data_IF_336498538100
#
_entry.id   IF_336498538100
#
_cell.length_a   1.000
_cell.length_b   1.000
_cell.length_c   1.000
_cell.angle_alpha   90.00
_cell.angle_beta   90.00
_cell.angle_gamma   90.00
#
_symmetry.space_group_name_H-M   'P 1'
#
loop_
_entity.id
_entity.type
_entity.pdbx_description
1 polymer ?
#
# COMPACT_ATOMS: atom_id res chain seq x y z
N UNK A 1 -7.03 9.51 -13.30
CA UNK A 1 -5.98 9.90 -12.12
C UNK A 1 -4.78 9.66 -12.03
N UNK A 2 -3.28 10.47 -11.80
CA UNK A 2 -2.17 9.89 -11.63
C UNK A 2 -2.08 9.93 -9.52
N UNK A 3 -1.14 9.01 -8.77
CA UNK A 3 -0.43 9.53 -7.72
C UNK A 3 0.69 9.36 -7.56
N UNK A 4 1.27 9.91 -7.05
CA UNK A 4 2.68 9.92 -6.84
C UNK A 4 3.09 9.29 -5.49
N UNK A 5 3.61 8.56 -5.40
CA UNK A 5 4.22 7.17 -4.12
C UNK A 5 5.70 7.94 -4.04
N UNK A 6 5.93 8.53 -2.94
CA UNK A 6 7.35 8.97 -2.69
C UNK A 6 7.95 8.35 -1.47
N UNK A 7 9.21 7.28 -1.42
CA UNK A 7 9.62 7.18 -0.13
C UNK A 7 11.10 8.42 0.24
N UNK A 8 10.45 8.59 1.67
CA UNK A 8 11.46 9.24 2.17
C UNK A 8 11.47 8.76 3.67
N UNK A 9 13.32 8.79 4.14
CA UNK A 9 13.82 8.42 5.15
C UNK A 9 14.30 6.96 5.36
N UNK A 10 13.59 6.63 6.63
CA UNK A 10 13.83 5.11 6.72
C UNK A 10 12.82 4.30 6.37
N UNK A 11 12.65 4.18 4.87
CA UNK A 11 11.57 3.45 4.06
C UNK A 11 10.05 4.10 4.34
N UNK A 12 9.76 5.14 4.73
CA UNK A 12 8.44 5.53 4.82
C UNK A 12 7.80 6.01 3.57
N UNK A 13 6.50 5.62 3.24
CA UNK A 13 5.98 6.50 2.22
C UNK A 13 5.04 7.43 1.59
N UNK A 14 5.06 8.58 1.27
CA UNK A 14 4.14 9.25 1.18
C UNK A 14 3.70 9.16 -0.11
N UNK A 15 2.23 9.46 -0.43
CA UNK A 15 1.34 9.26 -1.71
C UNK A 15 0.83 11.02 -1.50
N UNK A 16 0.93 11.58 -2.89
CA UNK A 16 0.68 12.38 -3.40
C UNK A 16 -0.32 12.28 -4.41
N UNK A 17 -1.44 14.05 -4.69
CA UNK A 17 -1.80 13.98 -5.95
C UNK A 17 -1.93 15.56 -6.04
N UNK A 18 -1.49 15.65 -7.69
CA UNK A 18 -1.52 16.89 -7.31
C UNK A 18 -0.46 17.83 -6.88
N UNK A 19 0.55 17.26 -6.36
CA UNK A 19 1.35 17.95 -5.10
C UNK A 19 0.69 18.00 -3.50
N UNK A 20 -0.32 17.45 -3.62
CA UNK A 20 -1.26 17.61 -2.38
C UNK A 20 -0.95 16.20 -1.83
N UNK A 21 -0.83 16.38 -0.39
CA UNK A 21 -0.43 14.57 0.12
C UNK A 21 -1.85 14.42 0.52
N UNK A 22 -2.00 13.04 0.50
CA UNK A 22 -3.35 12.31 0.95
C UNK A 22 -3.28 11.49 1.97
N UNK A 23 -2.18 10.63 1.49
CA UNK A 23 -1.19 9.49 2.90
C UNK A 23 0.01 9.33 3.19
N UNK A 24 0.21 8.88 4.16
CA UNK A 24 1.53 8.73 3.97
C UNK A 24 1.82 7.13 5.42
N UNK A 25 2.67 6.78 4.89
CA UNK A 25 3.15 5.48 6.02
C UNK A 25 4.48 5.88 6.56
N UNK A 26 4.51 5.56 7.71
CA UNK A 26 5.72 5.17 8.99
C UNK A 26 5.86 3.77 9.25
N UNK A 27 7.18 3.58 9.71
CA UNK A 27 7.57 1.93 10.06
C UNK A 27 8.77 2.37 11.30
N UNK A 28 8.21 1.48 12.31
CA UNK A 28 8.89 1.25 13.40
C UNK A 28 9.61 -0.26 13.46
N UNK A 29 10.82 -0.10 13.78
CA UNK A 29 11.22 -1.18 13.72
C UNK A 29 11.67 -2.48 15.11
N UNK A 30 11.12 -3.18 15.09
CA UNK A 30 11.78 -3.80 16.18
C UNK A 30 12.53 -5.39 15.59
N UNK A 31 13.58 -5.86 16.11
CA UNK A 31 14.14 -7.27 15.42
C UNK A 31 13.20 -8.25 15.17
N UNK A 32 12.09 -8.16 15.52
CA UNK A 32 11.00 -9.76 15.06
C UNK A 32 10.30 -9.19 14.66
N UNK A 33 9.81 -7.31 14.68
CA UNK A 33 8.24 -7.43 13.85
C UNK A 33 8.54 -5.88 13.50
N UNK A 34 7.89 -5.87 12.35
CA UNK A 34 7.44 -4.80 11.74
C UNK A 34 6.43 -3.98 12.12
N UNK A 35 6.08 -2.74 12.40
CA UNK A 35 4.77 -2.00 12.64
C UNK A 35 4.57 -0.96 11.80
N UNK A 36 3.47 -1.01 10.51
CA UNK A 36 3.45 0.10 9.68
C UNK A 36 2.18 0.68 10.15
N UNK A 37 1.95 2.07 10.55
CA UNK A 37 0.91 2.86 10.89
C UNK A 37 0.92 3.73 8.95
N UNK A 38 -0.33 3.90 9.23
CA UNK A 38 -1.29 4.40 7.90
C UNK A 38 -2.26 5.65 8.21
N UNK A 39 -1.00 7.06 8.02
CA UNK A 39 -1.60 8.11 7.66
C UNK A 39 -2.94 8.66 6.82
N UNK A 40 -3.78 9.62 7.60
CA UNK A 40 -4.05 10.40 6.26
C UNK A 40 -2.92 11.89 6.37
N UNK A 41 -3.84 12.91 5.49
CA UNK A 41 -3.22 14.14 5.59
C UNK A 41 -3.38 15.11 6.97
N UNK A 42 -4.14 14.48 7.63
CA UNK A 42 -4.53 14.77 8.94
C UNK A 42 -3.89 14.77 10.52
N UNK A 43 -3.08 13.56 10.38
CA UNK A 43 -2.14 12.59 11.30
C UNK A 43 -3.23 11.95 11.86
N UNK A 44 -4.09 11.40 11.21
CA UNK A 44 -5.24 10.45 11.91
C UNK A 44 -4.80 9.13 11.46
N UNK A 45 -4.36 8.27 12.29
CA UNK A 45 -4.40 7.12 12.25
C UNK A 45 -5.57 6.39 11.79
N UNK A 46 -5.43 6.03 10.22
CA UNK A 46 -6.20 5.17 9.93
C UNK A 46 -6.14 3.31 9.57
N UNK A 47 -4.59 2.81 9.87
CA UNK A 47 -4.33 1.47 9.91
C UNK A 47 -2.84 1.16 10.37
N UNK A 48 -3.29 0.16 11.52
CA UNK A 48 -2.01 -0.45 12.38
C UNK A 48 -2.03 -1.77 11.99
N UNK A 49 -0.53 -2.32 11.36
CA UNK A 49 -0.53 -3.26 10.58
C UNK A 49 1.02 -3.99 11.77
N UNK A 50 0.60 -4.98 12.16
CA UNK A 50 2.21 -5.97 12.15
C UNK A 50 2.16 -6.90 11.09
N UNK A 51 3.87 -6.57 10.40
CA UNK A 51 4.12 -6.96 9.42
C UNK A 51 4.63 -8.31 10.22
N UNK A 52 4.49 -9.77 10.11
CA UNK A 52 5.63 -10.65 10.47
C UNK A 52 6.17 -11.21 9.13
N UNK A 53 8.06 -10.89 9.00
CA UNK A 53 8.23 -11.70 8.16
C UNK A 53 8.55 -13.06 8.64
N UNK A 54 8.08 -13.91 7.75
CA UNK A 54 8.55 -15.42 7.84
C UNK A 54 8.83 -15.91 6.46
N UNK A 55 10.05 -16.27 6.26
CA UNK A 55 10.34 -17.16 5.05
C UNK A 55 9.32 -17.11 3.28
N UNK A 56 9.60 -16.43 2.60
CA UNK A 56 8.90 -15.67 1.76
C UNK A 56 7.45 -15.02 1.79
N UNK A 57 6.79 -15.35 3.11
CA UNK A 57 5.26 -14.93 3.34
C UNK A 57 5.37 -13.90 3.98
N UNK A 58 4.87 -12.85 3.55
CA UNK A 58 4.70 -11.26 5.00
C UNK A 58 3.10 -11.63 5.02
N UNK A 59 2.71 -11.70 6.22
CA UNK A 59 1.62 -12.08 6.74
C UNK A 59 1.13 -10.45 7.19
N UNK A 60 0.16 -9.91 6.76
CA UNK A 60 0.12 -8.84 7.60
C UNK A 60 -0.93 -8.52 9.05
N UNK A 61 -1.14 -8.78 10.07
CA UNK A 61 -1.72 -8.58 11.24
C UNK A 61 -2.13 -7.34 11.27
N UNK A 62 -3.72 -7.02 11.21
CA UNK A 62 -4.63 -5.39 11.36
C UNK A 62 -4.40 -5.47 13.43
N UNK A 63 -4.01 -4.34 13.47
CA UNK A 63 -3.57 -4.71 14.77
C UNK A 63 -4.81 -3.33 15.30
N UNK A 64 -4.89 -2.07 14.60
CA UNK A 64 -6.22 -0.96 14.61
C UNK A 64 -6.30 -0.67 12.98
N UNK A 65 -7.75 -0.39 13.21
CA UNK A 65 -8.58 0.29 11.77
C UNK A 65 -8.91 1.09 12.41
N UNK A 66 -9.03 2.47 11.50
CA UNK A 66 -10.31 3.79 12.14
C UNK A 66 -11.73 3.28 10.97
N UNK A 67 -12.94 2.98 11.57
CA UNK A 67 -14.00 2.37 11.15
C UNK A 67 -14.61 3.60 10.09
N UNK A 68 -14.34 4.93 10.88
CA UNK A 68 -14.92 6.07 10.78
C UNK A 68 -14.24 6.64 9.53
N UNK A 69 -13.19 6.59 9.48
CA UNK A 69 -12.35 7.24 7.92
C UNK A 69 -11.90 6.62 7.22
N UNK A 70 -12.27 4.94 6.95
CA UNK A 70 -11.77 4.10 6.23
C UNK A 70 -12.24 3.12 5.71
N UNK A 71 -12.88 2.33 4.89
CA UNK A 71 -13.65 1.14 4.69
C UNK A 71 -13.04 0.33 5.59
N UNK A 72 -14.03 -0.87 5.90
CA UNK A 72 -13.69 -1.77 6.70
C UNK A 72 -12.92 -3.14 6.17
N UNK A 73 -11.49 -3.12 6.23
CA UNK A 73 -10.23 -3.66 5.70
C UNK A 73 -10.52 -5.58 6.89
N UNK A 74 -10.95 -6.41 5.97
CA UNK A 74 -10.87 -7.41 6.10
C UNK A 74 -9.53 -8.72 6.45
N UNK A 75 -8.36 -8.33 5.39
CA UNK A 75 -7.10 -9.28 5.24
C UNK A 75 -6.56 -8.04 3.94
N UNK A 76 -5.39 -8.13 4.94
CA UNK A 76 -4.38 -8.13 4.11
C UNK A 76 -2.59 -8.59 3.84
N UNK A 77 -2.50 -9.04 2.41
CA UNK A 77 -1.18 -9.75 2.02
C UNK A 77 -0.41 -9.29 1.10
N UNK A 78 0.54 -10.28 0.38
CA UNK A 78 1.43 -9.37 -0.41
C UNK A 78 0.91 -9.37 -1.98
N UNK A 79 -0.22 -10.02 -1.84
CA UNK A 79 -1.06 -10.37 -3.58
C UNK A 79 -2.67 -9.91 -3.19
N UNK A 80 -3.10 -9.38 -2.15
CA UNK A 80 -4.65 -8.88 -2.11
C UNK A 80 -4.26 -8.08 -0.78
N UNK A 81 -5.89 -7.20 -1.14
CA UNK A 81 -6.90 -6.93 0.00
C UNK A 81 -8.21 -7.14 -0.16
N UNK A 82 -8.87 -7.59 1.07
CA UNK A 82 -9.87 -7.88 0.75
C UNK A 82 -10.99 -6.70 2.19
N UNK A 83 -11.87 -6.24 1.60
CA UNK A 83 -12.57 -4.91 2.05
C UNK A 83 -14.16 -5.19 2.06
N UNK A 84 -15.20 -4.57 2.84
CA UNK A 84 -16.56 -4.55 3.39
C UNK A 84 -16.66 -6.00 3.07
N UNK A 85 -16.36 -7.09 3.78
CA UNK A 85 -16.88 -8.45 3.67
C UNK A 85 -16.70 -9.03 3.06
N UNK A 86 -16.32 -9.01 1.32
CA UNK A 86 -16.17 -9.60 0.25
C UNK A 86 -15.38 -9.09 -0.76
N UNK A 87 -15.78 -7.59 -0.62
CA UNK A 87 -14.52 -7.49 -1.94
C UNK A 87 -13.03 -7.47 -1.84
N UNK A 88 -12.66 -7.65 -2.95
CA UNK A 88 -11.47 -8.13 -3.04
C UNK A 88 -10.58 -7.10 -4.17
N UNK A 89 -9.38 -7.00 -3.98
CA UNK A 89 -8.40 -6.31 -5.14
C UNK A 89 -7.49 -7.53 -4.75
N UNK A 90 -6.92 -7.91 -6.15
CA UNK A 90 -5.73 -8.51 -6.07
C UNK A 90 -4.46 -8.24 -7.36
N UNK A 91 -3.14 -8.40 -7.16
CA UNK A 91 -2.22 -7.42 -7.77
C UNK A 91 -1.83 -9.15 -8.51
N UNK A 92 -0.98 -9.44 -9.88
CA UNK A 92 -0.84 -10.02 -10.65
C UNK A 92 0.29 -11.07 -9.42
N UNK A 93 0.47 -12.48 -10.01
CA UNK A 93 0.96 -13.47 -9.37
C UNK A 93 2.76 -13.13 -9.35
N UNK A 94 3.09 -12.71 -10.28
CA UNK A 94 4.79 -12.93 -10.45
C UNK A 94 5.92 -12.20 -10.07
N UNK A 95 5.22 -11.84 -8.69
CA UNK A 95 5.55 -10.09 -8.63
C UNK A 95 6.53 -9.75 -7.64
N UNK A 96 7.39 -10.86 -7.09
CA UNK A 96 8.54 -10.76 -6.30
C UNK A 96 9.64 -9.92 -6.73
N UNK A 97 9.44 -9.99 -8.32
CA UNK A 97 11.06 -9.22 -9.07
C UNK A 97 10.42 -7.87 -10.03
N UNK A 98 9.35 -7.66 -10.35
CA UNK A 98 9.01 -6.90 -11.19
C UNK A 98 9.08 -5.36 -10.68
N UNK A 99 8.81 -4.83 -11.71
CA UNK A 99 9.09 -3.15 -11.61
C UNK A 99 7.73 -2.20 -11.43
N UNK A 100 6.89 -3.37 -12.29
CA UNK A 100 5.30 -2.48 -12.17
C UNK A 100 4.51 -3.40 -12.55
N UNK A 101 3.43 -3.44 -11.55
CA UNK A 101 2.42 -3.98 -11.07
C UNK A 101 0.62 -3.61 -11.37
N UNK A 102 0.09 -4.30 -11.79
CA UNK A 102 -1.52 -4.18 -11.94
C UNK A 102 -2.26 -4.30 -10.78
N UNK A 103 -3.13 -4.02 -10.77
CA UNK A 103 -4.34 -4.08 -9.61
C UNK A 103 -5.57 -4.61 -10.51
N UNK A 104 -6.19 -5.82 -10.01
CA UNK A 104 -7.58 -6.22 -10.65
C UNK A 104 -8.46 -6.66 -9.50
N UNK A 105 -9.64 -5.94 -10.07
CA UNK A 105 -11.00 -6.36 -9.84
C UNK A 105 -11.90 -6.99 -10.59
N UNK A 106 -12.25 -8.45 -9.54
CA UNK A 106 -12.85 -9.42 -11.12
C UNK A 106 -12.38 -9.70 -12.48
N UNK A 107 -10.94 -9.72 -12.47
CA UNK A 107 -10.52 -9.88 -13.52
C UNK A 107 -9.97 -8.43 -14.43
N UNK A 108 -10.88 -7.59 -14.20
CA UNK A 108 -11.08 -6.49 -14.97
C UNK A 108 -9.73 -5.77 -14.14
N UNK A 109 -8.29 -5.18 -14.96
CA UNK A 109 -7.30 -4.24 -14.57
C UNK A 109 -8.05 -3.34 -14.53
N UNK A 110 -8.00 -2.64 -12.79
CA UNK A 110 -8.64 -1.10 -12.88
C UNK A 110 -7.80 -0.26 -12.43
N UNK A 111 -5.82 -0.79 -12.17
CA UNK A 111 -4.93 0.21 -11.69
C UNK A 111 -3.51 -0.54 -12.30
N UNK A 112 -2.38 0.45 -12.47
CA UNK A 112 -0.85 0.42 -12.71
C UNK A 112 -0.22 0.99 -11.89
N UNK A 113 0.42 -0.03 -10.99
CA UNK A 113 1.83 1.03 -10.34
C UNK A 113 3.06 0.68 -11.27
N UNK A 114 3.00 1.87 -11.42
CA UNK A 114 4.81 2.06 -12.22
C UNK A 114 5.90 2.39 -11.13
N UNK A 115 6.80 1.56 -10.88
CA UNK A 115 7.98 1.99 -10.01
C UNK A 115 9.28 2.42 -10.91
N UNK A 116 9.77 3.43 -10.68
CA UNK A 116 11.13 4.04 -11.14
C UNK A 116 12.15 4.31 -9.93
N UNK A 117 13.03 3.34 -10.12
CA UNK A 117 14.77 3.22 -8.66
C UNK A 117 15.19 4.34 -9.25
N UNK A 118 15.56 5.11 -8.75
CA UNK A 118 16.79 6.00 -8.90
C UNK A 118 17.53 5.82 -8.00
N UNK A 119 19.06 5.93 -8.26
CA UNK A 119 20.35 5.57 -7.33
C UNK A 119 20.23 5.41 -5.84
N UNK A 120 19.44 6.19 -5.42
CA UNK A 120 19.18 6.88 -3.57
C UNK A 120 17.85 6.87 -3.55
N UNK A 121 15.90 6.71 -4.06
CA UNK A 121 15.24 6.83 -4.03
C UNK A 121 14.51 6.25 -5.03
N UNK A 122 13.27 5.41 -4.28
CA UNK A 122 12.64 4.78 -5.17
C UNK A 122 10.77 5.53 -5.37
N UNK A 123 10.56 6.27 -6.79
CA UNK A 123 9.50 6.64 -6.81
C UNK A 123 8.80 6.15 -7.51
N UNK A 124 7.25 5.62 -7.00
CA UNK A 124 6.19 5.21 -7.51
C UNK A 124 5.29 5.44 -8.27
N UNK A 125 4.48 5.46 -9.57
CA UNK A 125 3.48 5.88 -9.53
C UNK A 125 2.06 4.92 -9.94
N UNK A 126 0.80 5.48 -9.24
CA UNK A 126 -0.49 4.43 -9.50
C UNK A 126 -0.73 5.70 -10.73
N UNK A 127 -1.19 4.43 -11.42
CA UNK A 127 -2.59 5.04 -12.36
C UNK A 127 -3.68 4.35 -12.36
N UNK A 128 -4.76 5.01 -12.41
CA UNK A 128 -5.80 4.59 -12.13
C UNK A 128 -7.08 5.28 -12.94
N UNK A 129 -7.96 4.82 -14.06
CA UNK A 129 -8.93 5.33 -14.46
C UNK A 129 -10.29 6.32 -14.06
N UNK A 130 -10.86 7.07 -14.56
CA UNK A 130 -12.22 7.68 -13.71
C UNK A 130 -12.84 6.70 -13.27
N UNK A 131 -13.57 6.02 -13.57
CA UNK A 131 -14.10 4.57 -13.98
C UNK A 131 -13.92 4.05 -12.31
N UNK A 132 -12.83 3.91 -11.81
CA UNK A 132 -12.09 3.03 -10.95
C UNK A 132 -11.91 4.12 -9.53
N UNK A 133 -12.40 5.40 -9.81
CA UNK A 133 -11.80 6.15 -8.24
C UNK A 133 -12.26 5.70 -7.08
N UNK A 134 -13.39 5.00 -6.72
CA UNK A 134 -13.88 3.77 -5.92
C UNK A 134 -13.00 2.83 -5.07
N UNK A 135 -12.09 2.85 -5.74
CA UNK A 135 -11.30 1.52 -5.16
C UNK A 135 -9.68 2.23 -4.76
N UNK A 136 -9.20 3.64 -5.34
CA UNK A 136 -8.18 4.19 -5.11
C UNK A 136 -7.79 4.07 -3.38
N UNK A 137 -8.72 4.72 -2.49
CA UNK A 137 -8.09 4.25 -1.07
C UNK A 137 -7.84 2.62 -0.55
N UNK A 138 -8.47 1.95 -0.95
CA UNK A 138 -8.08 0.39 -1.01
C UNK A 138 -6.71 0.01 -1.75
N UNK A 139 -6.64 0.68 -2.80
CA UNK A 139 -5.34 0.45 -3.44
C UNK A 139 -4.16 1.03 -2.93
N UNK A 140 -4.48 2.29 -1.89
CA UNK A 140 -3.26 2.49 -1.54
C UNK A 140 -3.02 2.44 -0.30
N UNK A 141 -3.84 2.07 0.53
CA UNK A 141 -3.81 1.06 1.74
C UNK A 141 -2.85 -0.14 1.54
N UNK A 142 -3.42 -0.93 0.45
CA UNK A 142 -2.49 -1.72 0.07
C UNK A 142 -1.20 -1.40 -0.70
N UNK A 143 -0.54 -0.98 -1.25
CA UNK A 143 0.42 -0.51 -1.60
C UNK A 143 1.57 0.10 -0.23
N UNK A 144 0.70 0.94 0.79
CA UNK A 144 1.81 1.25 1.92
C UNK A 144 1.77 0.39 2.90
N UNK A 145 1.19 -0.25 2.72
CA UNK A 145 0.83 -1.59 3.55
C UNK A 145 1.95 -2.78 3.41
N UNK A 146 2.43 -2.98 2.07
CA UNK A 146 2.82 -3.89 1.33
C UNK A 146 4.71 -3.30 1.01
N UNK A 147 4.77 -2.04 0.51
CA UNK A 147 5.48 -1.56 -0.33
C UNK A 147 6.56 -0.74 1.23
N UNK A 148 5.60 -0.45 2.27
CA UNK A 148 6.53 0.50 3.00
C UNK A 148 7.51 -0.57 3.54
N UNK A 149 9.05 -0.50 3.92
CA UNK A 149 10.08 -0.76 4.20
C UNK A 149 9.92 -2.12 3.67
N UNK A 150 10.04 -2.51 2.23
CA UNK A 150 10.54 -3.73 1.67
C UNK A 150 11.81 -2.85 0.63
N UNK A 151 12.91 -2.54 1.81
CA UNK A 151 14.29 -2.41 1.23
C UNK A 151 14.68 -3.41 0.93
N UNK A 152 15.73 -3.46 -0.58
CA UNK A 152 16.51 -4.31 -0.98
C UNK A 152 17.70 -3.67 -0.76
N UNK A 153 18.13 -4.38 0.71
CA UNK A 153 19.53 -4.34 0.47
C UNK A 153 20.05 -4.80 -0.25
#
# INVERSE_FOLDING_TARGET
MILEIIQKGRQSLFVYQDGNLLFYSVVKFNWINRIINIYNQNDDLLLELKCRSFFMKSNYKILFQNQSLNPFINEINSRSITFNTDKYLTVDSKYFISFNYNYYFRDTKIAELKKKIFSISSKMTLELNDENLEFSDQIIMHILSIETGVSVD
#
